data_IF_026211409926
#
_entry.id   IF_026211409926
#
_cell.length_a   1.000
_cell.length_b   1.000
_cell.length_c   1.000
_cell.angle_alpha   90.00
_cell.angle_beta   90.00
_cell.angle_gamma   90.00
#
_symmetry.space_group_name_H-M   'P 1'
#
loop_
_entity.id
_entity.type
_entity.pdbx_description
1 polymer ?
#
# COMPACT_ATOMS: atom_id res chain seq x y z
N UNK A 1 -4.14 -1.83 -20.58
CA UNK A 1 -3.00 -1.48 -20.33
C UNK A 1 -3.03 0.07 -19.32
N UNK A 2 -2.62 0.36 -18.36
CA UNK A 2 -2.79 1.42 -17.17
C UNK A 2 -1.72 2.66 -17.72
N UNK A 3 -2.19 3.68 -18.58
CA UNK A 3 -0.99 4.56 -19.41
C UNK A 3 -1.07 5.79 -17.95
N UNK A 4 -0.17 5.60 -17.51
CA UNK A 4 0.39 7.36 -16.73
C UNK A 4 -0.65 8.68 -17.00
N UNK A 5 -0.69 9.10 -16.44
CA UNK A 5 -1.66 10.69 -16.65
C UNK A 5 -0.41 11.25 -17.14
N UNK A 6 0.42 11.49 -16.96
CA UNK A 6 1.53 12.27 -17.40
C UNK A 6 2.35 11.58 -18.82
N UNK A 7 2.35 10.33 -18.84
CA UNK A 7 2.90 9.81 -20.00
C UNK A 7 1.67 9.90 -21.11
N UNK A 8 0.50 10.39 -20.83
CA UNK A 8 -0.74 10.39 -22.03
C UNK A 8 -0.97 11.64 -22.12
N UNK A 9 -0.22 12.78 -21.32
CA UNK A 9 -0.18 14.18 -21.77
C UNK A 9 0.52 14.40 -22.51
N UNK A 10 1.68 13.57 -22.07
CA UNK A 10 3.05 13.91 -23.23
C UNK A 10 2.86 12.89 -24.53
N UNK A 11 2.34 11.74 -24.49
CA UNK A 11 1.30 11.60 -26.12
C UNK A 11 1.00 12.57 -26.51
N UNK A 12 -0.34 12.88 -26.30
CA UNK A 12 -1.37 13.60 -26.72
C UNK A 12 -0.66 14.69 -27.25
N UNK A 13 0.07 15.45 -26.28
CA UNK A 13 0.75 16.63 -26.74
C UNK A 13 1.55 16.61 -28.22
N UNK A 14 2.28 15.49 -27.92
CA UNK A 14 2.97 15.39 -29.32
C UNK A 14 1.89 14.28 -30.69
N UNK A 15 1.04 13.90 -30.68
CA UNK A 15 0.23 13.17 -31.49
C UNK A 15 -1.17 13.90 -32.36
N UNK A 16 -1.81 15.38 -30.93
CA UNK A 16 -2.54 15.84 -31.56
C UNK A 16 -3.05 17.20 -30.95
N UNK A 17 -2.98 18.35 -31.79
CA UNK A 17 -3.32 19.60 -31.46
C UNK A 17 -4.19 19.86 -31.35
N UNK A 18 -5.17 19.16 -30.97
CA UNK A 18 -6.74 19.91 -31.14
C UNK A 18 -7.67 19.06 -29.64
N UNK A 19 -6.57 18.35 -29.05
CA UNK A 19 -7.25 17.42 -27.99
C UNK A 19 -6.70 17.82 -26.34
N UNK A 20 -7.29 18.64 -25.68
CA UNK A 20 -6.68 18.58 -24.58
C UNK A 20 -7.00 17.80 -23.80
N UNK A 21 -6.18 17.02 -23.21
CA UNK A 21 -6.70 16.06 -21.77
C UNK A 21 -7.27 16.74 -20.70
N UNK A 22 -8.07 16.20 -20.04
CA UNK A 22 -8.56 16.25 -19.01
C UNK A 22 -7.68 15.51 -18.17
N UNK A 23 -7.02 15.52 -17.13
CA UNK A 23 -6.35 14.20 -16.28
C UNK A 23 -7.91 14.19 -14.85
N UNK A 24 -8.28 13.62 -14.33
CA UNK A 24 -9.11 12.75 -13.33
C UNK A 24 -8.35 11.90 -12.73
N UNK A 25 -8.07 11.94 -11.73
CA UNK A 25 -7.99 10.86 -10.59
C UNK A 25 -8.99 9.95 -10.52
N UNK A 26 -7.93 8.88 -10.25
CA UNK A 26 -9.16 7.82 -9.76
C UNK A 26 -9.53 7.90 -7.96
N UNK A 27 -10.84 7.60 -8.18
CA UNK A 27 -11.07 8.19 -6.62
C UNK A 27 -11.65 6.49 -6.01
N UNK A 28 -11.39 7.40 -4.39
CA UNK A 28 -11.13 6.34 -3.24
C UNK A 28 -12.53 6.66 -1.98
N UNK A 29 -13.42 5.80 -1.54
CA UNK A 29 -14.05 6.79 -0.35
C UNK A 29 -12.95 6.48 0.86
N UNK A 30 -13.06 7.40 1.72
CA UNK A 30 -12.24 7.98 2.88
C UNK A 30 -12.94 6.82 4.06
N UNK A 31 -12.37 6.63 4.71
CA UNK A 31 -13.28 5.02 5.90
C UNK A 31 -12.61 6.40 7.05
N UNK A 32 -13.52 6.06 8.58
CA UNK A 32 -13.52 6.45 9.34
C UNK A 32 -12.77 4.96 10.43
N UNK A 33 -11.65 5.01 10.72
CA UNK A 33 -11.26 4.09 11.65
C UNK A 33 -10.75 4.26 12.91
N UNK A 34 -11.10 2.73 13.72
CA UNK A 34 -10.72 3.27 15.10
C UNK A 34 -9.40 3.00 15.33
N UNK A 35 -8.44 3.45 16.58
CA UNK A 35 -7.20 3.49 16.63
C UNK A 35 -7.03 2.33 16.99
N UNK A 36 -5.78 1.47 16.54
CA UNK A 36 -5.20 0.65 16.76
C UNK A 36 -4.93 0.18 18.13
N UNK A 37 -5.52 -0.93 18.56
CA UNK A 37 -5.41 -1.42 20.15
C UNK A 37 -3.63 -1.93 20.42
N UNK A 38 -2.55 -1.16 20.78
CA UNK A 38 -1.03 -1.56 20.53
C UNK A 38 -0.89 -2.34 21.37
N UNK A 39 -1.39 -3.56 22.42
CA UNK A 39 -1.32 -4.31 23.40
C UNK A 39 -0.78 -5.28 22.74
N UNK A 40 -0.86 -5.89 21.61
CA UNK A 40 -0.81 -7.33 20.82
C UNK A 40 0.90 -6.64 19.95
N UNK A 41 0.78 -8.26 19.31
CA UNK A 41 1.63 -8.64 18.09
C UNK A 41 1.31 -7.56 17.24
N UNK A 42 2.03 -6.89 16.60
CA UNK A 42 2.10 -6.13 15.71
C UNK A 42 1.64 -6.98 13.90
N UNK A 43 0.36 -6.64 13.34
CA UNK A 43 -0.11 -7.22 12.56
C UNK A 43 0.31 -6.50 10.83
N UNK A 44 1.27 -6.74 10.69
CA UNK A 44 1.91 -6.67 8.74
C UNK A 44 0.86 -6.96 7.98
N UNK A 45 0.19 -6.22 7.11
CA UNK A 45 -0.16 -6.91 6.07
C UNK A 45 0.35 -6.67 4.62
N UNK A 46 -0.15 -7.62 3.81
CA UNK A 46 0.19 -7.98 2.09
C UNK A 46 -1.32 -7.96 1.19
N UNK A 47 -1.40 -7.33 0.45
CA UNK A 47 -2.76 -7.48 -0.45
C UNK A 47 -2.17 -7.28 -1.52
N UNK A 48 -2.45 -8.09 -2.64
CA UNK A 48 -2.35 -8.31 -4.38
C UNK A 48 -1.88 -9.69 -4.53
N UNK A 49 -1.72 -9.66 -5.87
CA UNK A 49 -1.63 -10.94 -6.93
C UNK A 49 -0.01 -11.45 -6.20
N UNK A 50 0.34 -12.58 -6.29
CA UNK A 50 1.34 -13.28 -6.09
C UNK A 50 2.09 -13.79 -6.70
N UNK A 51 3.23 -12.71 -7.02
CA UNK A 51 3.87 -13.39 -8.44
C UNK A 51 5.35 -12.12 -8.06
N UNK A 52 6.52 -12.68 -8.16
CA UNK A 52 7.85 -11.94 -8.48
C UNK A 52 7.65 -10.28 -8.33
N UNK A 53 7.24 -9.31 -9.08
CA UNK A 53 6.63 -8.17 -9.63
C UNK A 53 6.32 -7.33 -8.76
N UNK A 54 5.69 -8.11 -7.51
CA UNK A 54 4.86 -7.46 -6.19
C UNK A 54 5.77 -7.89 -5.07
N UNK A 55 6.84 -8.18 -5.32
CA UNK A 55 7.81 -8.18 -4.03
C UNK A 55 7.77 -8.62 -2.69
N UNK A 56 6.77 -9.98 -3.09
CA UNK A 56 6.65 -10.31 -1.47
C UNK A 56 7.56 -10.97 -0.91
N UNK A 57 9.11 -11.29 -1.85
CA UNK A 57 10.06 -12.52 -1.32
C UNK A 57 10.83 -11.49 -0.44
N UNK A 58 10.94 -10.34 -0.95
CA UNK A 58 11.79 -8.75 -0.07
C UNK A 58 11.03 -8.98 1.31
N UNK A 59 9.72 -8.58 1.46
CA UNK A 59 9.13 -8.54 2.51
C UNK A 59 9.43 -10.20 3.33
N UNK A 60 8.89 -11.11 2.75
CA UNK A 60 9.35 -12.25 3.71
C UNK A 60 10.63 -12.57 4.21
N UNK A 61 12.16 -12.02 3.54
CA UNK A 61 13.06 -12.24 3.52
C UNK A 61 13.57 -10.46 4.50
N UNK A 62 12.77 -9.74 4.71
CA UNK A 62 13.08 -8.17 5.90
C UNK A 62 12.66 -9.00 6.86
N UNK A 63 11.66 -9.87 7.24
CA UNK A 63 10.98 -10.44 8.27
C UNK A 63 11.55 -11.39 9.07
N UNK A 64 12.38 -12.57 8.22
CA UNK A 64 12.89 -13.13 8.87
C UNK A 64 14.08 -12.86 9.84
N UNK A 65 14.28 -13.30 10.66
CA UNK A 65 15.01 -13.34 11.35
C UNK A 65 14.72 -11.93 12.19
N UNK A 66 14.00 -11.36 12.11
CA UNK A 66 13.26 -10.59 13.37
C UNK A 66 12.66 -10.31 14.59
N UNK A 67 13.68 -9.56 15.77
CA UNK A 67 13.42 -9.92 16.49
C UNK A 67 12.52 -8.92 17.05
N UNK A 68 10.98 -9.33 16.61
CA UNK A 68 9.63 -8.38 17.05
C UNK A 68 8.57 -9.47 17.16
N UNK A 69 7.67 -8.75 18.05
CA UNK A 69 6.33 -9.62 18.04
C UNK A 69 5.35 -9.41 16.69
N UNK A 70 5.08 -10.08 16.13
CA UNK A 70 4.71 -9.69 14.50
C UNK A 70 3.95 -10.51 13.98
N UNK A 71 2.70 -10.58 13.00
CA UNK A 71 2.20 -11.16 12.31
C UNK A 71 2.02 -11.14 11.02
N UNK A 72 2.53 -11.92 10.22
CA UNK A 72 2.33 -11.43 8.77
C UNK A 72 1.05 -12.11 7.89
N UNK A 73 -0.06 -11.05 7.70
CA UNK A 73 -1.16 -11.21 7.16
C UNK A 73 -1.06 -11.57 5.31
N UNK A 74 -0.80 -12.23 4.76
CA UNK A 74 -1.07 -12.16 3.18
C UNK A 74 -2.28 -12.59 2.50
N UNK A 75 -2.84 -11.72 2.06
CA UNK A 75 -4.06 -11.83 1.18
C UNK A 75 -3.17 -11.45 -0.46
N UNK A 76 -4.15 -12.49 -1.45
CA UNK A 76 -4.14 -12.69 -2.59
C UNK A 76 -3.49 -14.16 -3.50
N UNK A 77 -3.79 -13.82 -4.85
CA UNK A 77 -3.74 -14.78 -5.24
C UNK A 77 -2.43 -15.41 -6.15
N UNK A 78 -1.60 -16.62 -6.55
CA UNK A 78 -0.87 -16.69 -7.19
C UNK A 78 -0.91 -18.27 -7.82
N UNK A 79 -0.23 -18.53 -8.88
CA UNK A 79 0.41 -20.10 -8.80
C UNK A 79 0.60 -21.12 -7.26
N UNK A 80 0.21 -22.04 -7.64
CA UNK A 80 0.18 -22.95 -6.08
C UNK A 80 2.00 -23.43 -6.28
N UNK A 81 2.68 -23.24 -7.35
CA UNK A 81 3.55 -23.97 -7.08
C UNK A 81 4.67 -22.45 -6.82
N UNK A 82 4.33 -20.96 -6.85
CA UNK A 82 4.81 -19.82 -6.06
C UNK A 82 4.45 -19.22 -4.67
N UNK A 83 3.02 -19.88 -4.07
CA UNK A 83 2.63 -19.77 -3.07
C UNK A 83 3.52 -20.93 -2.19
N UNK A 84 3.39 -22.36 -2.54
CA UNK A 84 4.78 -22.68 -1.84
C UNK A 84 5.73 -22.40 -1.73
N UNK A 85 6.35 -21.93 -2.69
CA UNK A 85 7.91 -21.49 -2.63
C UNK A 85 8.00 -20.20 -1.41
N UNK A 86 6.90 -19.34 -1.54
CA UNK A 86 6.91 -18.56 -0.60
C UNK A 86 6.85 -19.32 0.92
N UNK A 87 6.38 -19.96 1.13
CA UNK A 87 6.08 -20.51 3.11
C UNK A 87 7.00 -21.21 2.76
N UNK A 88 7.69 -21.89 2.17
CA UNK A 88 9.09 -22.75 1.98
C UNK A 88 10.16 -21.12 2.55
N UNK A 89 10.37 -20.11 1.90
CA UNK A 89 11.29 -19.01 2.31
C UNK A 89 10.86 -18.35 4.07
N UNK A 90 9.87 -18.35 4.17
CA UNK A 90 9.10 -18.13 5.85
C UNK A 90 9.76 -18.89 6.82
N UNK A 91 10.87 -18.48 7.30
CA UNK A 91 11.52 -19.03 8.56
C UNK A 91 10.79 -19.37 9.97
N UNK A 92 11.52 -20.95 10.26
CA UNK A 92 10.57 -21.09 11.59
C UNK A 92 9.52 -20.27 12.39
N UNK A 93 10.39 -19.40 13.45
CA UNK A 93 9.76 -18.21 13.73
C UNK A 93 8.52 -18.26 13.55
N UNK A 94 8.93 -17.21 11.79
CA UNK A 94 7.97 -16.48 11.58
C UNK A 94 6.65 -17.40 10.89
N UNK A 95 6.91 -18.29 10.86
CA UNK A 95 5.68 -19.33 10.06
C UNK A 95 4.74 -19.20 10.83
N UNK A 96 4.71 -19.64 12.30
CA UNK A 96 3.69 -20.05 13.66
C UNK A 96 2.82 -18.29 13.59
N UNK A 97 3.25 -17.45 12.45
CA UNK A 97 2.51 -16.07 12.68
C UNK A 97 2.52 -15.62 11.47
N UNK A 98 2.51 -16.63 10.62
CA UNK A 98 1.99 -15.82 8.80
C UNK A 98 0.71 -16.78 8.30
N UNK A 99 0.08 -16.00 7.86
CA UNK A 99 -1.21 -16.32 7.75
C UNK A 99 -1.11 -16.22 5.97
N UNK A 100 -1.78 -17.30 5.01
CA UNK A 100 -1.92 -16.80 3.87
C UNK A 100 -3.60 -17.33 3.18
N UNK A 101 -4.37 -15.90 3.38
CA UNK A 101 -5.72 -16.29 3.17
C UNK A 101 -6.27 -16.54 1.97
N UNK A 102 -5.03 -16.65 0.74
CA UNK A 102 -5.94 -16.68 -0.61
C UNK A 102 -6.68 -15.44 -0.99
N UNK A 103 -7.58 -15.62 -1.77
CA UNK A 103 -8.43 -14.66 -2.46
C UNK A 103 -9.24 -13.51 -1.42
N UNK A 104 -9.17 -11.96 -1.19
CA UNK A 104 -9.79 -11.12 -0.01
C UNK A 104 -11.02 -11.25 -0.56
N UNK A 105 -12.05 -11.49 -0.33
CA UNK A 105 -13.45 -10.39 -1.08
C UNK A 105 -13.38 -9.62 -0.22
N UNK A 106 -13.39 -9.54 1.29
CA UNK A 106 -14.05 -8.38 2.09
C UNK A 106 -12.96 -7.68 2.38
N UNK A 107 -12.23 -6.65 1.57
CA UNK A 107 -10.57 -6.32 1.94
C UNK A 107 -11.18 -4.99 3.03
N UNK A 108 -12.39 -4.89 3.06
CA UNK A 108 -12.47 -3.98 4.43
C UNK A 108 -12.15 -4.71 5.44
N UNK A 109 -12.57 -5.93 5.71
CA UNK A 109 -11.70 -6.63 6.95
C UNK A 109 -10.65 -7.11 7.18
N UNK A 110 -9.89 -7.41 5.66
CA UNK A 110 -8.46 -7.40 5.75
C UNK A 110 -7.72 -6.31 6.23
N UNK A 111 -7.92 -5.01 6.13
CA UNK A 111 -7.74 -3.63 6.77
C UNK A 111 -8.00 -3.46 7.69
N UNK A 112 -9.12 -3.73 8.39
CA UNK A 112 -9.01 -3.84 9.86
C UNK A 112 -7.94 -4.96 10.74
N UNK A 113 -8.03 -5.63 9.98
CA UNK A 113 -7.18 -6.37 10.81
C UNK A 113 -5.32 -6.14 11.20
N UNK A 114 -4.78 -5.55 9.96
CA UNK A 114 -3.69 -4.89 10.10
C UNK A 114 -3.78 -3.86 10.25
N UNK A 115 -1.95 -3.52 11.25
CA UNK A 115 -1.48 -2.31 11.64
C UNK A 115 -0.47 -1.85 10.42
N UNK A 116 -0.02 -2.24 9.92
CA UNK A 116 1.00 -2.21 9.01
C UNK A 116 0.70 -2.48 7.45
N UNK A 117 1.00 -1.78 7.11
CA UNK A 117 0.74 -2.46 5.54
C UNK A 117 1.96 -1.96 4.09
N UNK A 118 2.13 -3.09 4.33
CA UNK A 118 4.01 -3.02 3.28
C UNK A 118 3.08 -3.44 1.53
N UNK A 119 4.16 -2.30 1.00
CA UNK A 119 3.66 -2.68 -0.46
C UNK A 119 4.97 -2.78 -1.32
N UNK A 120 5.48 -3.45 -1.55
CA UNK A 120 7.34 -4.07 -2.14
C UNK A 120 7.38 -3.98 -3.62
N UNK A 121 5.98 -3.54 -4.53
CA UNK A 121 5.72 -4.22 -5.70
C UNK A 121 7.11 -3.08 -6.53
N UNK A 122 7.48 -3.80 -7.09
CA UNK A 122 8.83 -3.36 -8.59
C UNK A 122 7.90 -2.37 -9.29
N UNK A 123 6.56 -2.72 -9.62
CA UNK A 123 6.04 -1.79 -10.59
C UNK A 123 4.70 -1.35 -10.65
N UNK A 124 3.96 -0.55 -10.71
CA UNK A 124 2.70 -0.42 -10.69
C UNK A 124 2.36 0.56 -11.74
N UNK A 125 0.77 -0.02 -11.86
CA UNK A 125 0.17 1.15 -13.10
C UNK A 125 -0.42 2.52 -12.15
N UNK A 126 -1.42 2.46 -10.96
CA UNK A 126 -1.50 3.58 -9.93
C UNK A 126 -1.70 2.58 -8.58
N UNK A 127 -1.79 1.98 -8.29
CA UNK A 127 -1.28 1.13 -7.02
C UNK A 127 -2.46 1.31 -6.10
N UNK A 128 -3.51 0.88 -6.93
CA UNK A 128 -5.05 1.38 -5.66
C UNK A 128 -4.96 0.87 -4.87
N UNK A 129 -4.14 -0.39 -4.39
CA UNK A 129 -5.02 -1.27 -3.11
C UNK A 129 -3.92 -0.08 -2.01
N UNK A 130 -2.38 0.89 -2.32
CA UNK A 130 -2.00 1.24 -1.53
C UNK A 130 -2.67 2.49 -1.05
N UNK A 131 -3.59 3.30 -1.88
CA UNK A 131 -4.40 4.42 -1.47
C UNK A 131 -5.80 3.54 -0.73
N UNK A 132 -6.23 2.20 -0.73
CA UNK A 132 -6.96 1.67 -0.20
C UNK A 132 -6.70 1.59 0.83
N UNK A 133 -5.32 1.06 1.38
CA UNK A 133 -5.08 0.90 2.56
C UNK A 133 -4.30 2.15 3.91
N UNK A 134 -4.11 3.38 2.98
CA UNK A 134 -4.05 4.54 3.20
C UNK A 134 -5.74 5.23 3.88
N UNK A 135 -6.79 5.13 2.71
CA UNK A 135 -8.06 5.31 3.64
C UNK A 135 -8.66 4.68 4.43
N UNK A 136 -8.33 3.56 4.93
CA UNK A 136 -8.12 2.66 5.99
C UNK A 136 -7.55 3.10 7.50
N UNK A 137 -6.60 4.34 6.88
CA UNK A 137 -5.68 5.24 8.06
C UNK A 137 -4.51 4.23 8.69
N UNK A 138 -3.84 3.05 7.65
CA UNK A 138 -3.09 2.32 7.82
C UNK A 138 -1.43 3.20 7.57
N UNK A 139 -0.07 2.98 8.49
CA UNK A 139 0.96 3.20 8.01
C UNK A 139 1.58 2.48 6.72
N UNK A 140 1.73 2.86 5.93
CA UNK A 140 2.13 2.04 4.89
C UNK A 140 3.73 2.36 4.48
N UNK A 141 4.46 1.25 4.19
CA UNK A 141 5.73 0.93 3.79
C UNK A 141 5.83 0.41 2.42
N UNK A 142 6.48 1.33 1.82
CA UNK A 142 6.09 0.96 -0.10
C UNK A 142 7.53 1.27 -0.55
N UNK A 143 7.86 0.44 -1.75
CA UNK A 143 9.07 0.97 -2.65
C UNK A 143 9.21 1.96 -3.09
N UNK A 144 10.04 2.91 -3.50
CA UNK A 144 10.65 4.17 -3.70
C UNK A 144 10.60 4.32 -5.05
N UNK A 145 9.54 3.65 -6.06
CA UNK A 145 9.23 3.68 -7.54
C UNK A 145 7.66 4.44 -7.48
N UNK A 146 7.92 4.88 -8.89
CA UNK A 146 6.46 5.32 -9.62
C UNK A 146 5.04 4.36 -9.81
N UNK A 147 4.36 4.91 -9.58
CA UNK A 147 3.72 5.93 -8.83
C UNK A 147 3.56 6.11 -6.68
N UNK A 148 4.08 4.96 -6.33
CA UNK A 148 3.91 5.17 -5.23
C UNK A 148 4.35 5.79 -4.01
N UNK A 149 5.44 6.81 -4.84
CA UNK A 149 6.62 7.94 -3.85
C UNK A 149 6.12 9.13 -4.32
N UNK A 150 4.71 9.01 -5.01
CA UNK A 150 3.97 10.13 -5.24
C UNK A 150 2.81 10.11 -4.27
N UNK A 151 2.51 9.30 -3.64
CA UNK A 151 1.52 8.87 -2.57
C UNK A 151 1.98 8.67 -0.99
N UNK A 152 2.95 8.57 -0.95
CA UNK A 152 3.78 7.55 0.20
C UNK A 152 5.25 9.27 0.63
N UNK A 153 5.81 9.65 1.78
CA UNK A 153 6.88 10.27 1.90
C UNK A 153 7.14 9.60 3.36
N UNK A 154 8.06 10.79 4.01
CA UNK A 154 8.57 10.50 5.33
C UNK A 154 7.43 11.01 6.42
N UNK A 155 6.77 11.99 6.47
CA UNK A 155 5.49 12.80 6.59
C UNK A 155 4.18 11.49 7.25
N UNK A 156 4.03 10.67 6.11
CA UNK A 156 2.86 9.65 6.30
C UNK A 156 3.41 8.45 5.87
N UNK A 157 4.02 7.97 5.67
CA UNK A 157 4.39 6.26 5.79
C UNK A 157 5.86 6.16 5.65
N UNK A 158 6.99 5.56 4.48
CA UNK A 158 8.18 4.98 4.53
C UNK A 158 8.23 4.65 3.03
N UNK A 159 9.54 5.07 2.94
CA UNK A 159 10.07 4.73 1.60
C UNK A 159 11.06 3.85 1.65
N UNK A 160 11.03 2.82 0.52
CA UNK A 160 12.68 1.68 0.40
C UNK A 160 13.46 1.38 -0.32
N UNK A 161 14.18 1.73 -0.74
CA UNK A 161 14.95 1.18 -1.80
C UNK A 161 15.48 -0.04 -2.15
N UNK A 162 16.23 -0.79 -1.20
CA UNK A 162 16.32 -2.50 -0.97
C UNK A 162 15.54 -2.96 0.27
N UNK A 163 16.37 -4.33 0.45
CA UNK A 163 15.74 -4.95 1.49
C UNK A 163 16.44 -4.79 3.02
N UNK A 164 17.38 -4.05 3.18
CA UNK A 164 17.48 -3.41 4.70
C UNK A 164 17.18 -2.53 4.93
N UNK A 165 16.90 -0.84 4.10
CA UNK A 165 16.05 -0.07 4.45
C UNK A 165 14.68 -0.96 4.58
N UNK A 166 14.11 -2.01 3.52
CA UNK A 166 13.31 -2.03 3.85
C UNK A 166 12.69 -2.36 5.77
N UNK A 167 13.72 -3.63 5.54
CA UNK A 167 13.59 -3.83 7.30
C UNK A 167 13.73 -3.04 8.30
N UNK A 168 14.65 -1.97 7.90
CA UNK A 168 14.61 -0.67 8.82
C UNK A 168 13.37 -0.07 8.89
N UNK A 169 12.51 0.10 7.80
CA UNK A 169 11.43 0.89 7.84
C UNK A 169 10.31 0.23 8.60
N UNK A 170 10.40 -1.47 8.24
CA UNK A 170 9.45 -2.00 9.57
C UNK A 170 9.76 -1.93 10.91
N UNK A 171 11.12 -1.92 11.47
CA UNK A 171 11.48 -1.38 12.59
C UNK A 171 11.03 -0.05 13.18
N UNK A 172 11.26 0.70 12.17
CA UNK A 172 10.86 2.31 12.43
C UNK A 172 9.28 2.41 12.98
N UNK A 173 8.33 2.15 11.77
CA UNK A 173 7.30 1.70 11.61
C UNK A 173 6.65 1.26 12.89
N UNK A 174 7.06 -0.09 13.23
CA UNK A 174 6.65 -0.69 14.68
C UNK A 174 7.04 0.26 15.78
N UNK A 175 7.85 1.28 15.56
CA UNK A 175 8.32 1.60 17.39
C UNK A 175 6.76 3.48 16.75
N UNK A 176 6.81 3.87 15.81
CA UNK A 176 6.21 4.97 15.34
C UNK A 176 4.40 4.34 16.02
N UNK A 177 4.02 3.09 15.35
CA UNK A 177 3.04 2.70 15.81
C UNK A 177 2.47 2.93 17.34
N UNK A 178 3.52 2.50 18.21
CA UNK A 178 3.45 2.97 19.92
C UNK A 178 3.97 4.10 20.82
N UNK A 179 3.63 4.83 19.30
CA UNK A 179 4.33 6.62 19.98
C UNK A 179 3.33 7.13 19.33
N UNK A 180 1.45 7.28 20.34
CA UNK A 180 0.58 8.48 19.72
C UNK A 180 0.54 9.72 18.95
N UNK A 181 1.74 10.23 19.01
CA UNK A 181 1.65 11.61 18.61
C UNK A 181 2.52 11.29 17.32
N UNK A 182 3.23 10.68 17.20
CA UNK A 182 3.95 10.31 15.87
C UNK A 182 3.07 9.63 14.74
N UNK A 183 1.90 8.58 15.39
CA UNK A 183 1.07 7.80 14.53
C UNK A 183 -0.06 8.70 14.62
N UNK A 184 -0.23 9.35 15.54
CA UNK A 184 -1.75 10.41 14.82
C UNK A 184 -1.21 11.35 13.36
N UNK A 185 0.11 12.39 13.59
CA UNK A 185 0.67 12.87 12.88
C UNK A 185 0.41 12.50 11.37
N UNK A 186 1.42 11.27 11.38
CA UNK A 186 1.56 10.08 10.29
C UNK A 186 -0.06 9.90 9.50
N UNK A 187 -1.15 9.86 10.25
CA UNK A 187 -2.28 9.38 9.96
C UNK A 187 -3.10 10.77 9.44
N UNK A 188 -3.01 12.08 10.24
CA UNK A 188 -3.12 13.37 9.69
C UNK A 188 -2.63 14.00 8.23
N UNK A 189 -1.28 13.42 7.68
CA UNK A 189 -1.06 13.57 6.49
C UNK A 189 -1.25 12.73 5.56
N UNK A 190 -1.56 11.30 6.06
CA UNK A 190 -2.19 10.51 5.31
C UNK A 190 -3.59 10.89 4.44
N UNK A 191 -4.20 11.56 5.21
CA UNK A 191 -5.68 11.69 5.09
C UNK A 191 -5.86 13.21 4.16
N UNK A 192 -4.55 14.00 4.31
CA UNK A 192 -4.56 15.03 3.49
C UNK A 192 -4.39 14.58 2.19
N UNK A 193 -3.35 13.53 1.53
CA UNK A 193 -3.45 12.91 0.37
C UNK A 193 -4.72 12.16 0.18
N UNK A 194 -5.03 11.15 0.81
CA UNK A 194 -6.24 10.63 0.39
C UNK A 194 -7.59 11.88 -0.32
N UNK A 195 -7.43 13.08 0.46
CA UNK A 195 -8.43 13.81 0.17
C UNK A 195 -8.40 13.78 -1.14
N UNK A 196 -7.46 14.20 -1.71
CA UNK A 196 -6.94 14.18 -2.96
C UNK A 196 -7.69 13.25 -4.12
N UNK A 197 -7.97 12.33 -3.96
CA UNK A 197 -8.56 11.15 -4.55
C UNK A 197 -9.91 10.69 -3.83
N UNK A 198 -10.67 11.30 -3.05
CA UNK A 198 -11.88 11.18 -2.83
C UNK A 198 -12.91 11.37 -3.61
N UNK A 199 -13.76 10.66 -3.62
CA UNK A 199 -14.48 11.08 -4.53
C UNK A 199 -15.72 12.15 -4.92
N UNK A 200 -15.84 13.02 -3.36
CA UNK A 200 -16.31 13.93 -3.51
C UNK A 200 -15.68 15.75 -4.27
N UNK A 201 -14.55 15.08 -3.87
CA UNK A 201 -13.25 16.32 -4.98
C UNK A 201 -12.83 15.96 -6.78
N UNK A 202 -13.34 14.50 -6.49
CA UNK A 202 -13.05 13.96 -8.23
C UNK A 202 -14.30 13.94 -8.93
N UNK A 203 -15.72 13.48 -8.35
CA UNK A 203 -16.34 13.75 -8.81
C UNK A 203 -16.93 14.81 -9.73
N UNK A 204 -16.95 16.01 -9.13
CA UNK A 204 -17.27 17.49 -9.76
C UNK A 204 -16.11 17.65 -10.98
N UNK A 205 -14.89 17.25 -10.95
CA UNK A 205 -14.17 17.17 -11.98
C UNK A 205 -14.40 16.47 -13.31
N UNK A 206 -15.08 14.95 -12.89
CA UNK A 206 -15.71 14.96 -13.62
C UNK A 206 -16.95 15.31 -14.69
N UNK A 207 -18.07 15.66 -14.00
CA UNK A 207 -19.34 16.38 -14.37
C UNK A 207 -18.68 17.42 -15.13
N UNK A 208 -17.98 18.20 -14.49
CA UNK A 208 -17.39 19.24 -15.80
C UNK A 208 -16.59 19.20 -16.86
N UNK A 209 -15.90 17.97 -17.05
CA UNK A 209 -15.63 17.30 -18.62
C UNK A 209 -16.53 16.49 -19.27
N UNK A 210 -17.64 16.39 -18.72
CA UNK A 210 -19.45 16.04 -19.26
C UNK A 210 -19.95 17.11 -19.21
N UNK A 211 -19.73 18.29 -18.79
CA UNK A 211 -20.76 19.78 -19.36
C UNK A 211 -22.11 18.78 -18.14
N UNK A 212 -22.42 18.16 -17.30
CA UNK A 212 -23.40 17.51 -16.37
C UNK A 212 -23.62 18.78 -15.52
#
# INVERSE_FOLDING_TARGET
MCIRDSEVEAWLENHTKEIKPHVINYWISSKDYKPVDLNSSINIGFLGRLNKNKGIEDLIESLNGLNLDLNLIIGGFGSDNYINFLKEKVDIKLSKNTSFLGYVEDQSKFFETIDLFVFPSYSEGLGLVLLEAMSYQKICITRNVEPMNQFINDENGYLFNNNDELKNCIIQASEDLKNKEIYTKKIENTKKVIELYDISNVFPKILEVYNL
#
